data_IF_439411534396
#
_entry.id   IF_439411534396
#
_cell.length_a   1.000
_cell.length_b   1.000
_cell.length_c   1.000
_cell.angle_alpha   90.00
_cell.angle_beta   90.00
_cell.angle_gamma   90.00
#
_symmetry.space_group_name_H-M   'P 1'
#
loop_
_entity.id
_entity.type
_entity.pdbx_description
1 polymer ?
#
# COMPACT_ATOMS: atom_id res chain seq x y z
N UNK A 1 -11.64 -6.56 -26.12
CA UNK A 1 -11.79 -5.06 -25.88
C UNK A 1 -11.04 -5.32 -24.34
N UNK A 2 -9.97 -4.90 -24.73
CA UNK A 2 -8.77 -4.44 -23.68
C UNK A 2 -8.81 -3.37 -22.81
N UNK A 3 -9.45 -3.21 -21.92
CA UNK A 3 -9.60 -2.33 -20.92
C UNK A 3 -8.46 -1.38 -20.62
N UNK A 4 -8.01 -0.27 -21.32
CA UNK A 4 -7.42 0.25 -21.42
C UNK A 4 -7.30 1.38 -19.91
N UNK A 5 -7.59 0.93 -18.44
CA UNK A 5 -7.53 1.81 -17.45
C UNK A 5 -6.17 2.26 -17.05
N UNK A 6 -5.42 2.72 -17.45
CA UNK A 6 -4.41 4.36 -17.39
C UNK A 6 -4.18 4.22 -16.03
N UNK A 7 -3.74 3.76 -14.96
CA UNK A 7 -3.44 4.02 -13.64
C UNK A 7 -5.32 4.23 -12.98
N UNK A 8 -5.87 3.03 -11.92
CA UNK A 8 -7.07 2.84 -11.13
C UNK A 8 -6.09 2.90 -9.61
N UNK A 9 -6.42 3.51 -8.74
CA UNK A 9 -6.48 3.78 -7.64
C UNK A 9 -7.26 3.02 -6.67
N UNK A 10 -7.04 2.28 -5.72
CA UNK A 10 -7.73 1.13 -5.21
C UNK A 10 -7.57 1.95 -3.55
N UNK A 11 -8.98 2.07 -3.02
CA UNK A 11 -8.50 2.12 -1.60
C UNK A 11 -9.60 1.35 -1.15
N UNK A 12 -9.21 0.61 -0.03
CA UNK A 12 -9.30 -0.10 1.41
C UNK A 12 -9.45 0.24 2.32
N UNK A 13 -10.86 0.52 2.25
CA UNK A 13 -11.42 0.76 3.81
C UNK A 13 -11.59 -0.47 5.01
N UNK A 14 -11.01 -0.04 6.02
CA UNK A 14 -10.62 -0.88 6.83
C UNK A 14 -11.13 -0.90 7.65
N UNK A 15 -13.00 -2.03 7.04
CA UNK A 15 -14.02 -2.39 7.86
C UNK A 15 -14.58 -3.84 7.16
N UNK A 16 -15.09 -4.15 8.48
CA UNK A 16 -16.03 -5.58 7.75
C UNK A 16 -16.74 -5.32 7.34
N UNK A 17 -17.48 -6.19 6.79
CA UNK A 17 -18.82 -6.33 6.12
C UNK A 17 -19.89 -5.90 7.03
N UNK A 18 -19.79 -5.95 8.33
CA UNK A 18 -20.27 -5.66 8.99
C UNK A 18 -19.91 -4.61 10.12
N UNK A 19 -19.64 -3.80 9.12
CA UNK A 19 -19.22 -2.48 9.70
C UNK A 19 -17.60 -2.36 11.03
N UNK A 20 -17.51 -3.69 11.33
CA UNK A 20 -16.35 -3.17 12.35
C UNK A 20 -14.70 -3.13 12.05
N UNK A 21 -14.31 -2.08 12.64
CA UNK A 21 -12.94 -1.65 12.21
C UNK A 21 -11.86 -2.94 11.93
N UNK A 22 -11.37 -3.00 11.31
CA UNK A 22 -9.99 -4.00 10.77
C UNK A 22 -8.66 -4.02 12.06
N UNK A 23 -8.66 -5.05 12.54
CA UNK A 23 -7.60 -5.52 13.53
C UNK A 23 -6.21 -5.96 13.46
N UNK A 24 -5.22 -5.66 13.80
CA UNK A 24 -4.76 -4.70 14.87
C UNK A 24 -4.99 -3.17 14.05
N UNK A 25 -5.01 -2.40 14.75
CA UNK A 25 -5.38 -1.22 14.03
C UNK A 25 -4.45 -0.05 13.53
N UNK A 26 -2.67 -0.81 13.30
CA UNK A 26 -2.15 -0.85 13.05
C UNK A 26 -1.59 -1.41 11.56
N UNK A 27 -2.86 -2.18 10.74
CA UNK A 27 -3.30 -3.02 9.92
C UNK A 27 -2.28 -2.27 8.38
N UNK A 28 -3.17 -1.03 8.41
CA UNK A 28 -2.67 0.04 6.67
C UNK A 28 -1.48 -0.16 7.25
N UNK A 29 -0.61 0.34 7.97
CA UNK A 29 0.71 1.11 8.36
C UNK A 29 1.62 -1.02 7.86
N UNK A 30 1.12 -1.90 8.15
CA UNK A 30 1.06 -3.37 7.79
C UNK A 30 1.38 -3.69 6.54
N UNK A 31 0.09 -3.86 6.02
CA UNK A 31 0.18 -3.61 4.30
C UNK A 31 1.04 -2.83 3.77
N UNK A 32 1.03 -1.73 3.70
CA UNK A 32 2.16 -0.67 3.16
C UNK A 32 3.95 -1.14 3.21
N UNK A 33 3.97 -1.78 4.47
CA UNK A 33 5.26 -2.60 5.10
C UNK A 33 5.95 -3.43 3.82
N UNK A 34 4.70 -4.72 3.59
CA UNK A 34 4.57 -5.55 3.01
C UNK A 34 4.92 -4.91 1.77
N UNK A 35 4.44 -4.04 1.37
CA UNK A 35 4.12 -3.06 0.46
C UNK A 35 5.72 -2.48 -0.46
N UNK A 36 6.75 -2.35 0.83
CA UNK A 36 7.93 -1.18 0.20
C UNK A 36 8.26 -1.72 -0.33
N UNK A 37 8.19 -3.29 -0.77
CA UNK A 37 9.28 -3.95 -1.52
C UNK A 37 9.45 -3.16 -3.47
N UNK A 38 8.01 -3.33 -3.34
CA UNK A 38 7.45 -2.38 -4.94
C UNK A 38 7.31 -1.24 -4.80
N UNK A 39 8.61 -0.93 -5.81
CA UNK A 39 9.09 0.82 -6.07
C UNK A 39 9.89 0.52 -7.36
N UNK A 40 9.45 2.03 -8.04
CA UNK A 40 10.05 2.04 -9.56
C UNK A 40 11.81 1.72 -9.10
N UNK A 41 12.25 1.11 -10.07
CA UNK A 41 14.43 0.93 -9.88
C UNK A 41 14.84 1.78 -9.11
N UNK A 42 15.35 1.07 -8.15
CA UNK A 42 16.94 1.29 -7.81
C UNK A 42 16.59 2.52 -6.27
N UNK A 43 15.36 2.22 -5.93
CA UNK A 43 14.94 3.76 -4.96
C UNK A 43 15.39 2.11 -3.07
N UNK A 44 15.03 1.16 -3.29
CA UNK A 44 15.68 0.85 -2.01
C UNK A 44 17.22 0.49 -2.04
N UNK A 45 18.29 0.94 -3.14
CA UNK A 45 19.81 0.47 -2.90
C UNK A 45 19.98 2.30 -2.60
N UNK A 46 19.19 3.56 -2.07
CA UNK A 46 19.42 4.44 -1.52
C UNK A 46 19.22 4.10 -0.13
N UNK A 47 20.30 4.92 0.84
CA UNK A 47 20.25 4.97 2.38
C UNK A 47 18.71 5.32 2.84
N UNK A 48 18.47 3.92 3.62
CA UNK A 48 16.86 4.69 3.89
C UNK A 48 15.77 3.54 3.21
N UNK A 49 16.29 3.17 2.49
CA UNK A 49 15.12 2.68 1.49
C UNK A 49 14.05 1.79 1.74
N UNK A 50 14.26 1.12 2.37
CA UNK A 50 14.16 -0.25 3.26
C UNK A 50 13.02 0.51 4.63
N UNK A 51 12.95 1.69 5.52
CA UNK A 51 12.68 2.37 6.46
C UNK A 51 11.25 3.33 5.88
N UNK A 52 11.01 3.21 4.46
CA UNK A 52 9.97 4.16 4.12
C UNK A 52 8.70 3.12 3.14
N UNK A 53 7.58 3.24 3.22
CA UNK A 53 6.16 2.55 2.13
C UNK A 53 7.11 3.10 0.82
N UNK A 54 5.87 1.99 0.13
CA UNK A 54 6.11 2.74 -1.33
C UNK A 54 5.11 3.21 -1.80
N UNK A 55 5.67 4.38 -3.01
CA UNK A 55 4.85 5.36 -3.23
C UNK A 55 3.49 5.07 -3.74
N UNK A 56 3.14 3.72 -4.14
CA UNK A 56 1.65 2.88 -4.84
C UNK A 56 1.01 2.59 -3.32
N UNK A 57 1.50 2.33 -2.25
CA UNK A 57 0.56 2.24 -1.06
C UNK A 57 0.93 3.03 0.03
N UNK A 58 0.17 3.66 0.39
CA UNK A 58 -0.15 4.72 1.43
C UNK A 58 -0.69 4.32 2.07
N UNK A 59 -0.53 4.40 3.30
CA UNK A 59 -1.84 4.33 4.59
C UNK A 59 -2.39 5.95 4.90
N UNK A 60 -4.00 5.95 5.01
CA UNK A 60 -4.04 6.94 5.03
C UNK A 60 -5.52 7.05 6.26
#
# INVERSE_FOLDING_TARGET
>A
MADSSTHSEVVIHGLTREGRTFRPSDWAERLAGVMAQFRPGGSLARPGGHLRYSPWCIPT
#
